data_IF_652810439059
#
_entry.id   IF_652810439059
#
_cell.length_a   1.000
_cell.length_b   1.000
_cell.length_c   1.000
_cell.angle_alpha   90.00
_cell.angle_beta   90.00
_cell.angle_gamma   90.00
#
_symmetry.space_group_name_H-M   'P 1'
#
loop_
_entity.id
_entity.type
_entity.pdbx_description
1 polymer ?
#
# COMPACT_ATOMS: atom_id res chain seq x y z
N UNK A 1 -34.79 -6.25 -16.24
CA UNK A 1 -35.68 -5.38 -15.37
C UNK A 1 -34.53 -4.77 -14.22
N UNK A 2 -33.84 -3.08 -14.33
CA UNK A 2 -33.95 -2.04 -13.13
C UNK A 2 -32.18 -2.52 -12.63
N UNK A 3 -31.49 -2.12 -13.45
CA UNK A 3 -30.15 -1.80 -12.70
C UNK A 3 -30.46 -0.25 -12.62
N UNK A 4 -31.17 0.73 -11.51
CA UNK A 4 -31.12 1.78 -12.05
C UNK A 4 -30.45 2.79 -10.20
N UNK A 5 -30.00 3.26 -10.51
CA UNK A 5 -29.28 4.10 -9.40
C UNK A 5 -28.53 3.63 -7.90
N UNK A 6 -27.14 4.26 -8.71
CA UNK A 6 -26.35 5.01 -7.38
C UNK A 6 -24.78 5.25 -8.36
N UNK A 7 -24.62 5.99 -9.79
CA UNK A 7 -23.14 6.65 -10.53
C UNK A 7 -22.99 7.28 -9.30
N UNK A 8 -22.53 7.25 -8.24
CA UNK A 8 -21.57 8.16 -7.43
C UNK A 8 -20.13 7.93 -7.67
N UNK A 9 -19.17 8.21 -8.32
CA UNK A 9 -17.74 8.33 -8.10
C UNK A 9 -16.92 7.06 -7.77
N UNK A 10 -17.44 6.03 -7.83
CA UNK A 10 -16.15 4.72 -7.11
C UNK A 10 -15.71 3.58 -7.98
N UNK A 11 -15.76 3.67 -9.96
CA UNK A 11 -15.39 2.71 -10.45
C UNK A 11 -14.18 2.57 -10.63
N UNK A 12 -13.18 3.96 -10.62
CA UNK A 12 -11.95 3.25 -11.39
C UNK A 12 -10.93 3.41 -9.74
N UNK A 13 -11.49 3.74 -8.53
CA UNK A 13 -10.61 3.30 -7.87
C UNK A 13 -10.52 2.04 -7.47
N UNK A 14 -11.54 0.80 -7.61
CA UNK A 14 -11.84 -0.38 -7.37
C UNK A 14 -10.85 -1.01 -8.15
N UNK A 15 -10.98 -0.57 -9.65
CA UNK A 15 -9.84 -1.53 -10.68
C UNK A 15 -8.50 -0.75 -10.73
N UNK A 16 -8.02 0.29 -9.54
CA UNK A 16 -6.90 0.54 -9.43
C UNK A 16 -6.14 -0.48 -8.18
N UNK A 17 -6.81 -0.37 -7.35
CA UNK A 17 -6.32 -1.31 -6.03
C UNK A 17 -6.83 -2.89 -6.17
N UNK A 18 -7.58 -3.14 -6.93
CA UNK A 18 -7.62 -4.43 -7.58
C UNK A 18 -6.38 -5.04 -8.55
N UNK A 19 -5.71 -4.04 -9.20
CA UNK A 19 -5.01 -4.64 -9.74
C UNK A 19 -3.50 -4.48 -8.89
N UNK A 20 -3.48 -3.59 -7.77
CA UNK A 20 -2.26 -3.78 -6.92
C UNK A 20 -2.23 -4.90 -6.32
N UNK A 21 -3.64 -5.51 -5.64
CA UNK A 21 -3.53 -6.74 -5.05
C UNK A 21 -3.33 -7.87 -6.18
N UNK A 22 -3.93 -7.96 -7.55
CA UNK A 22 -3.26 -9.05 -8.49
C UNK A 22 -2.12 -9.06 -8.14
N UNK A 23 -1.17 -7.88 -8.64
CA UNK A 23 0.28 -7.73 -8.44
C UNK A 23 0.48 -8.52 -6.83
N UNK A 24 0.33 -8.07 -5.83
CA UNK A 24 0.75 -8.62 -4.89
C UNK A 24 0.67 -10.04 -4.69
N UNK A 25 -0.58 -10.62 -5.53
CA UNK A 25 -0.68 -12.39 -5.10
C UNK A 25 -0.03 -12.82 -6.19
N UNK A 26 0.32 -12.81 -7.26
CA UNK A 26 1.15 -12.85 -8.02
C UNK A 26 2.67 -12.72 -7.47
N UNK A 27 3.35 -11.71 -6.99
CA UNK A 27 4.28 -11.36 -6.84
C UNK A 27 4.26 -12.61 -5.34
N UNK A 28 3.48 -13.16 -4.42
CA UNK A 28 3.63 -14.13 -3.46
C UNK A 28 3.33 -15.59 -4.00
N UNK A 29 2.78 -15.59 -4.88
CA UNK A 29 2.91 -17.07 -5.89
C UNK A 29 4.32 -17.33 -6.45
N UNK A 30 4.60 -16.65 -6.72
CA UNK A 30 6.11 -16.53 -7.76
C UNK A 30 7.42 -16.65 -6.13
N UNK A 31 6.74 -16.47 -5.39
CA UNK A 31 7.56 -16.76 -3.92
C UNK A 31 7.62 -17.90 -3.89
N UNK A 32 6.50 -18.09 -3.38
CA UNK A 32 6.10 -19.85 -2.88
C UNK A 32 7.06 -20.39 -3.84
N UNK A 33 6.97 -20.48 -5.43
CA UNK A 33 7.25 -21.24 -6.23
C UNK A 33 8.99 -21.10 -6.08
N UNK A 34 9.17 -19.74 -5.79
CA UNK A 34 10.99 -19.93 -5.46
C UNK A 34 11.46 -20.83 -4.36
N UNK A 35 10.52 -20.49 -3.59
CA UNK A 35 11.46 -21.46 -2.00
C UNK A 35 10.62 -22.20 -1.73
N UNK A 36 9.49 -22.50 -2.70
CA UNK A 36 8.84 -24.30 -2.52
C UNK A 36 8.50 -24.60 -0.75
N UNK A 37 7.51 -23.09 -0.95
CA UNK A 37 6.69 -22.72 0.14
C UNK A 37 5.19 -23.28 -0.37
N UNK A 38 4.60 -24.47 0.66
CA UNK A 38 3.55 -24.89 0.52
C UNK A 38 2.36 -24.20 1.21
N UNK A 39 2.35 -23.14 2.28
CA UNK A 39 1.08 -22.23 2.62
C UNK A 39 2.35 -20.87 2.52
N UNK A 40 1.39 -19.51 2.88
CA UNK A 40 1.67 -18.06 3.02
C UNK A 40 0.35 -17.77 3.86
N UNK A 41 0.53 -17.21 4.99
CA UNK A 41 -0.48 -16.58 6.05
C UNK A 41 -0.47 -15.35 5.97
N UNK A 42 0.78 -14.78 6.26
CA UNK A 42 0.34 -13.69 5.96
C UNK A 42 1.52 -12.49 4.75
N UNK A 43 1.08 -11.47 4.43
CA UNK A 43 2.48 -10.81 3.32
C UNK A 43 2.11 -9.24 3.88
N UNK A 44 3.42 -9.19 4.26
CA UNK A 44 3.75 -7.75 5.29
C UNK A 44 4.08 -6.85 3.95
N UNK A 45 3.38 -5.49 4.14
CA UNK A 45 3.19 -4.68 3.30
C UNK A 45 3.57 -3.25 3.71
N UNK A 46 4.24 -2.06 3.26
CA UNK A 46 4.54 -0.87 3.83
C UNK A 46 3.83 0.10 2.86
N UNK A 47 3.22 0.78 3.38
CA UNK A 47 2.46 1.81 1.97
C UNK A 47 2.52 3.37 2.89
N UNK A 48 2.98 4.01 1.92
CA UNK A 48 3.14 5.08 1.93
C UNK A 48 2.08 6.22 1.95
N UNK A 49 1.92 7.28 3.05
CA UNK A 49 0.84 8.20 3.21
C UNK A 49 0.39 8.92 1.71
N UNK A 50 1.68 9.31 0.83
CA UNK A 50 1.72 9.64 -0.76
C UNK A 50 1.55 8.44 -1.38
N UNK A 51 1.07 7.45 -1.33
CA UNK A 51 1.11 5.75 -2.09
C UNK A 51 -0.01 6.67 -3.01
N UNK A 52 -1.47 6.95 -2.88
CA UNK A 52 -2.39 7.18 -3.20
C UNK A 52 -3.23 5.87 -3.11
N UNK A 53 -3.13 4.80 -2.39
CA UNK A 53 -3.75 3.55 -2.17
C UNK A 53 -4.91 3.68 -1.36
N UNK A 54 -5.87 3.46 -1.47
CA UNK A 54 -6.90 3.54 -0.65
C UNK A 54 -6.34 1.76 0.37
N UNK A 55 -6.11 1.61 1.42
CA UNK A 55 -5.91 0.10 1.80
C UNK A 55 -6.91 -0.80 2.56
N UNK A 56 -7.98 -0.02 2.63
CA UNK A 56 -9.69 -0.99 2.94
C UNK A 56 -9.67 -1.11 1.32
N UNK A 57 -10.10 -0.81 0.68
CA UNK A 57 -10.42 -0.87 -0.90
C UNK A 57 -9.46 -2.47 -1.20
N UNK A 58 -7.78 -1.85 -1.31
CA UNK A 58 -6.67 -2.62 -1.24
C UNK A 58 -7.04 -4.49 -0.95
N UNK A 59 -7.42 -4.46 0.87
CA UNK A 59 -8.06 -5.82 1.64
C UNK A 59 -8.71 -6.37 0.54
N UNK A 60 -9.76 -5.52 0.29
CA UNK A 60 -11.13 -6.15 -0.27
C UNK A 60 -10.65 -6.58 -1.52
N UNK A 61 -10.20 -5.75 -2.65
CA UNK A 61 -9.76 -6.32 -3.37
C UNK A 61 -9.13 -7.54 -3.44
N UNK A 62 -7.83 -7.86 -2.51
CA UNK A 62 -7.37 -8.39 -2.20
C UNK A 62 -7.53 -10.08 -2.21
N UNK A 63 -8.70 -9.94 -0.30
CA UNK A 63 -9.77 -11.17 -0.15
C UNK A 63 -10.81 -11.25 -1.23
N UNK A 64 -10.72 -10.51 -2.08
CA UNK A 64 -12.23 -11.15 -3.33
C UNK A 64 -11.45 -12.06 -4.26
N UNK A 65 -9.95 -11.97 -4.53
CA UNK A 65 -9.07 -12.79 -5.23
C UNK A 65 -8.20 -14.01 -5.37
N UNK A 66 -8.18 -14.19 -4.15
CA UNK A 66 -7.56 -15.20 -3.48
C UNK A 66 -8.14 -16.72 -3.31
N UNK A 67 -9.43 -16.43 -2.90
CA UNK A 67 -10.06 -17.60 -2.27
C UNK A 67 -9.45 -18.98 -2.95
N UNK A 68 -9.86 -18.76 -4.50
CA UNK A 68 -9.28 -19.83 -5.30
C UNK A 68 -7.84 -20.42 -5.75
N UNK A 69 -7.22 -19.53 -4.86
CA UNK A 69 -5.67 -19.72 -4.94
C UNK A 69 -4.80 -20.27 -3.79
N UNK A 70 -3.32 -20.78 -4.11
CA UNK A 70 -2.71 -20.84 -3.36
C UNK A 70 -2.27 -20.21 -1.93
N UNK A 71 -3.86 -19.15 -1.65
CA UNK A 71 -2.96 -17.80 -0.82
C UNK A 71 -4.69 -17.59 -0.05
N UNK A 72 -5.48 -18.84 -0.76
CA UNK A 72 -6.62 -18.28 0.20
C UNK A 72 -7.02 -18.11 1.61
N UNK A 73 -5.87 -18.72 2.12
CA UNK A 73 -5.71 -17.86 3.61
C UNK A 73 -4.94 -17.06 4.29
N UNK A 74 -4.12 -16.55 3.07
CA UNK A 74 -3.11 -15.51 2.88
C UNK A 74 -3.89 -14.01 3.96
N UNK A 75 -3.63 -13.36 4.61
CA UNK A 75 -3.14 -11.95 5.32
C UNK A 75 -2.56 -11.18 5.05
N UNK A 76 -3.42 -10.02 4.51
CA UNK A 76 -2.47 -8.88 4.26
C UNK A 76 -1.94 -8.26 5.82
N UNK A 77 -0.75 -7.96 6.03
CA UNK A 77 -0.52 -6.88 7.06
C UNK A 77 0.48 -5.49 6.59
N UNK A 78 -0.48 -4.88 7.18
CA UNK A 78 -0.10 -3.57 6.44
C UNK A 78 0.28 -2.36 7.82
N UNK A 79 1.69 -1.80 7.44
CA UNK A 79 2.05 -1.08 8.15
C UNK A 79 2.03 0.59 7.20
N UNK A 80 1.41 1.67 7.68
CA UNK A 80 1.42 2.77 6.97
C UNK A 80 2.69 3.66 7.70
N UNK A 81 3.04 4.07 6.56
CA UNK A 81 4.06 4.79 6.55
C UNK A 81 4.47 6.30 6.08
N UNK A 82 4.14 7.33 7.57
CA UNK A 82 3.96 8.55 7.63
C UNK A 82 4.85 9.72 6.66
N UNK A 83 4.44 10.52 5.90
CA UNK A 83 5.01 11.69 4.86
C UNK A 83 6.19 12.05 5.92
N UNK A 84 7.57 11.95 5.08
CA UNK A 84 8.65 12.05 6.25
C UNK A 84 9.72 13.26 4.83
N UNK A 85 9.78 14.52 5.50
CA UNK A 85 10.64 14.92 4.61
C UNK A 85 12.60 15.31 5.25
N UNK A 86 13.02 15.98 4.84
CA UNK A 86 14.63 16.11 4.92
C UNK A 86 14.79 18.10 4.54
N UNK A 87 14.91 18.95 5.17
CA UNK A 87 14.71 20.16 5.08
C UNK A 87 16.34 20.36 4.18
N UNK A 88 16.39 20.88 3.31
CA UNK A 88 17.89 20.97 2.47
C UNK A 88 18.35 22.37 3.00
N UNK A 89 17.61 23.17 4.02
CA UNK A 89 17.75 24.70 4.09
C UNK A 89 18.72 24.36 5.56
N UNK A 90 18.44 23.61 6.64
CA UNK A 90 18.88 23.30 7.63
C UNK A 90 19.06 22.00 7.96
N UNK A 91 18.63 21.41 7.12
CA UNK A 91 19.52 19.45 7.59
C UNK A 91 18.74 18.92 8.51
N UNK A 92 17.29 19.02 9.11
CA UNK A 92 16.87 18.73 9.83
C UNK A 92 15.84 17.84 9.42
N UNK A 93 15.50 16.62 9.71
CA UNK A 93 14.29 15.59 9.42
C UNK A 93 13.21 16.10 9.67
N UNK A 94 11.97 15.68 9.49
CA UNK A 94 10.61 16.26 10.46
C UNK A 94 9.75 15.42 9.10
N UNK A 95 8.57 15.04 10.55
CA UNK A 95 7.39 14.20 9.82
C UNK A 95 6.44 15.64 9.00
N UNK A 96 5.81 15.16 7.53
CA UNK A 96 4.53 16.09 7.33
C UNK A 96 3.47 16.33 8.13
N UNK A 97 2.93 16.77 8.93
CA UNK A 97 1.74 16.64 8.79
C UNK A 97 0.66 17.57 8.32
N UNK A 98 -0.77 17.17 8.34
CA UNK A 98 -1.91 17.81 6.98
C UNK A 98 -1.31 18.29 6.07
N UNK A 99 -0.19 17.40 5.32
CA UNK A 99 0.48 17.74 4.30
C UNK A 99 0.79 19.21 3.82
N UNK A 100 1.15 19.60 4.93
CA UNK A 100 2.01 20.66 5.16
C UNK A 100 3.52 20.70 4.77
N UNK A 101 3.62 20.87 3.66
CA UNK A 101 5.01 21.19 3.06
C UNK A 101 6.04 22.36 3.38
N UNK A 102 5.58 22.52 4.87
CA UNK A 102 6.89 23.39 5.27
C UNK A 102 7.82 23.04 6.46
N UNK A 103 9.41 22.90 6.47
CA UNK A 103 10.06 22.70 7.88
C UNK A 103 9.85 23.32 8.86
N UNK A 104 9.44 22.96 9.87
CA UNK A 104 8.68 23.10 11.34
C UNK A 104 9.93 24.20 11.99
N UNK A 105 10.92 24.17 11.55
CA UNK A 105 12.05 24.55 12.21
C UNK A 105 12.98 25.94 11.65
N UNK A 106 12.95 25.92 10.26
CA UNK A 106 13.22 27.30 10.00
C UNK A 106 12.08 28.02 8.84
N UNK A 107 11.40 26.83 8.51
CA UNK A 107 10.26 27.72 7.55
C UNK A 107 10.31 27.68 6.53
N UNK A 108 11.37 26.93 6.12
CA UNK A 108 12.24 26.76 3.97
C UNK A 108 11.15 25.94 3.60
N UNK A 109 10.61 26.42 2.33
CA UNK A 109 10.01 25.15 1.56
C UNK A 109 10.73 24.13 0.64
N UNK A 110 12.32 24.50 0.79
CA UNK A 110 12.97 23.26 0.12
C UNK A 110 13.28 22.16 1.22
N UNK A 111 12.51 21.35 0.91
CA UNK A 111 12.27 20.03 1.13
C UNK A 111 12.14 18.71 0.16
N UNK A 112 13.37 17.75 0.72
CA UNK A 112 13.12 16.51 -0.17
C UNK A 112 12.58 15.77 1.05
N UNK A 113 11.34 15.15 0.06
CA UNK A 113 10.49 14.13 0.23
C UNK A 113 11.51 12.47 0.95
N UNK A 114 11.53 12.00 2.15
CA UNK A 114 12.41 10.84 2.74
C UNK A 114 11.45 9.31 2.80
N UNK A 115 10.68 9.75 3.34
CA UNK A 115 9.25 8.76 3.34
C UNK A 115 7.98 8.82 3.01
N UNK A 116 6.89 8.14 2.62
CA UNK A 116 5.62 8.27 2.62
C UNK A 116 5.31 7.91 1.09
N UNK A 117 5.69 7.51 0.69
CA UNK A 117 5.92 6.87 -0.96
C UNK A 117 5.82 5.11 -1.39
N UNK A 118 5.93 4.56 -0.47
CA UNK A 118 6.25 3.23 0.09
C UNK A 118 4.67 2.41 -0.51
N UNK A 119 5.16 1.47 -1.24
CA UNK A 119 4.00 0.47 -1.89
C UNK A 119 4.75 -1.19 -2.02
N UNK A 120 5.25 -1.25 -1.04
CA UNK A 120 6.67 -2.65 -1.33
C UNK A 120 6.01 -3.67 -0.44
N UNK A 121 6.07 -4.75 -0.76
CA UNK A 121 6.30 -6.20 -0.09
C UNK A 121 7.52 -6.25 1.18
N UNK A 122 7.10 -6.35 1.82
CA UNK A 122 8.35 -6.45 3.08
C UNK A 122 8.19 -7.77 3.60
N UNK A 123 7.48 -8.32 3.71
CA UNK A 123 8.15 -10.53 4.24
C UNK A 123 6.91 -11.02 3.67
N UNK A 124 7.36 -12.01 3.86
CA UNK A 124 5.90 -13.11 3.89
C UNK A 124 6.36 -14.30 4.63
N UNK A 125 5.30 -14.44 5.34
CA UNK A 125 5.09 -15.28 6.75
C UNK A 125 4.47 -16.91 5.82
N UNK A 126 5.45 -18.21 6.04
CA UNK A 126 4.48 -19.21 5.95
C UNK A 126 4.48 -20.33 6.46
N UNK A 127 4.06 -21.79 7.08
CA UNK A 127 4.43 -22.39 7.69
C UNK A 127 4.98 -23.90 7.39
#
# INVERSE_FOLDING_TARGET
>A
MIWSLASCGNGIWLMHELRIAESIMQSALEEMTRRNLHSITAIGLRIGALSGVNISSLEFGFESIIPETALAHAKLQIEEVPVRGECRSCGKDFEVNEFIFVCPHCYSTNINITAGQELNLVYIEAE
#
